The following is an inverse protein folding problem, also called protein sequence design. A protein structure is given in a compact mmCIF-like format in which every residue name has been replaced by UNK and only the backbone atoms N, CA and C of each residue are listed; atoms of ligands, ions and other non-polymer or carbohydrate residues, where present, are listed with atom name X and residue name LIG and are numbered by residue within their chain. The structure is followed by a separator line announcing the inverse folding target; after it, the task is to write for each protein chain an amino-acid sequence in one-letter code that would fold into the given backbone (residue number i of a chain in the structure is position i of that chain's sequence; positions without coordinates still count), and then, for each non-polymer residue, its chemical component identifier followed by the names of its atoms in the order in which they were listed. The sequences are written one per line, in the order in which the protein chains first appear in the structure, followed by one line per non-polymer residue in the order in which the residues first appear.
data_IF_389788466222
#
_entry.id   IF_389788466222
#
_cell.length_a   1.000
_cell.length_b   1.000
_cell.length_c   1.000
_cell.angle_alpha   90.00
_cell.angle_beta   90.00
_cell.angle_gamma   90.00
#
_symmetry.space_group_name_H-M   'P 1'
#
loop_
_entity.id
_entity.type
_entity.pdbx_description
1 polymer ?
#
# COMPACT_ATOMS: atom_id res chain seq x y z
N UNK A 1 -12.37 8.27 -2.01
CA UNK A 1 -10.34 7.34 -2.04
C UNK A 1 -11.05 6.43 -3.49
N UNK A 2 -11.36 5.60 -3.59
CA UNK A 2 -11.92 5.13 -4.84
C UNK A 2 -13.42 6.26 -5.51
N UNK A 3 -13.63 6.08 -6.88
CA UNK A 3 -14.55 6.86 -7.26
C UNK A 3 -15.32 5.62 -7.96
N UNK A 4 -16.59 5.43 -7.30
CA UNK A 4 -17.65 4.64 -7.40
C UNK A 4 -18.35 4.01 -6.32
N UNK A 5 -19.15 3.06 -6.43
CA UNK A 5 -20.09 2.44 -5.57
C UNK A 5 -19.24 1.05 -5.17
N UNK A 6 -19.83 0.28 -3.98
CA UNK A 6 -18.89 -0.99 -3.93
C UNK A 6 -19.20 -1.99 -4.58
N UNK A 7 -20.06 -2.08 -5.35
CA UNK A 7 -20.79 -3.35 -6.57
C UNK A 7 -19.67 -2.55 -7.91
N UNK A 8 -18.91 -1.77 -8.41
CA UNK A 8 -19.41 -1.24 -9.17
C UNK A 8 -18.16 -2.30 -10.09
N UNK A 9 -18.16 -2.29 -10.95
CA UNK A 9 -17.33 -3.49 -12.06
C UNK A 9 -16.21 -3.03 -12.38
N UNK A 10 -15.05 -3.11 -12.24
CA UNK A 10 -13.40 -1.93 -12.09
C UNK A 10 -13.41 -2.86 -13.54
N UNK A 11 -12.95 -1.54 -14.89
CA UNK A 11 -12.75 -1.46 -16.21
C UNK A 11 -11.77 -0.99 -15.97
N UNK A 12 -10.72 -1.34 -17.10
CA UNK A 12 -9.35 -1.19 -17.78
C UNK A 12 -9.45 0.75 -17.79
N UNK A 13 -8.51 1.07 -17.00
CA UNK A 13 -7.95 2.55 -16.79
C UNK A 13 -8.60 2.98 -15.29
N UNK A 14 -9.38 2.44 -14.51
CA UNK A 14 -9.76 2.69 -13.62
C UNK A 14 -8.45 2.61 -12.40
N UNK A 15 -8.25 3.14 -11.17
CA UNK A 15 -7.54 3.81 -9.96
C UNK A 15 -7.97 3.07 -9.04
N UNK A 16 -7.44 2.53 -8.26
CA UNK A 16 -7.91 2.10 -7.10
C UNK A 16 -7.38 1.85 -6.32
N UNK A 17 -7.20 1.93 -4.66
CA UNK A 17 -6.48 1.81 -3.36
C UNK A 17 -7.06 0.38 -3.18
N UNK A 18 -5.85 -0.74 -2.29
CA UNK A 18 -5.92 -1.79 -1.85
C UNK A 18 -5.50 -1.51 -0.68
N UNK A 19 -6.00 -1.39 0.61
CA UNK A 19 -5.85 -0.74 1.75
C UNK A 19 -6.37 -1.51 3.06
N UNK A 20 -5.66 -3.05 2.91
CA UNK A 20 -6.20 -3.95 4.26
C UNK A 20 -5.64 -3.10 5.23
N UNK A 21 -5.95 -3.29 6.51
CA UNK A 21 -5.39 -2.38 8.28
C UNK A 21 -5.95 -3.49 8.72
N UNK A 22 -5.68 -3.64 9.99
CA UNK A 22 -5.51 -4.14 11.26
C UNK A 22 -5.41 -3.11 12.53
N UNK A 23 -6.03 -3.11 13.61
CA UNK A 23 -6.64 -2.24 14.66
C UNK A 23 -6.74 -2.91 15.97
N UNK A 24 -5.70 -3.02 16.91
CA UNK A 24 -5.39 -3.27 17.98
C UNK A 24 -5.77 -2.50 19.37
N UNK A 25 -6.52 -1.99 19.88
CA UNK A 25 -6.79 -1.03 20.46
C UNK A 25 -5.91 -1.22 21.91
N UNK A 26 -6.43 -2.37 22.46
CA UNK A 26 -5.80 -2.52 23.56
C UNK A 26 -4.73 -2.84 23.97
N UNK A 27 -3.89 -2.86 22.85
CA UNK A 27 -2.20 -2.85 22.16
C UNK A 27 -1.36 -1.38 22.18
N UNK A 28 -2.87 -0.85 21.78
CA UNK A 28 -2.41 0.83 20.74
C UNK A 28 -2.12 0.47 19.77
N UNK A 29 -2.12 -0.52 19.06
CA UNK A 29 -1.26 -0.60 17.70
C UNK A 29 -2.50 -0.62 16.72
N UNK A 30 -2.38 0.11 15.59
CA UNK A 30 -3.19 -0.27 14.09
C UNK A 30 -1.70 -0.16 13.06
N UNK A 31 -2.17 -0.90 12.03
CA UNK A 31 -1.01 -0.84 10.98
C UNK A 31 -1.71 -1.15 9.81
N UNK A 32 -1.42 -0.47 8.49
CA UNK A 32 -2.39 -0.69 6.94
C UNK A 32 -1.27 -0.29 6.26
N UNK A 33 -1.07 -1.27 5.13
CA UNK A 33 -0.68 -1.33 3.54
C UNK A 33 -1.40 -0.92 2.76
N UNK A 34 -1.23 0.07 2.17
CA UNK A 34 -1.94 0.77 1.51
C UNK A 34 -1.11 0.52 -0.19
N UNK A 35 -1.51 0.51 -1.34
CA UNK A 35 -1.23 0.65 -2.51
C UNK A 35 -2.14 1.28 -3.94
N UNK A 36 -1.83 2.18 -4.69
CA UNK A 36 -2.28 2.35 -5.48
C UNK A 36 -2.62 1.41 -7.13
N UNK A 37 -3.59 1.09 -7.45
CA UNK A 37 -3.66 0.40 -8.22
C UNK A 37 -4.49 0.11 -9.51
N UNK A 38 -3.80 0.26 -10.78
CA UNK A 38 -4.37 0.63 -11.82
C UNK A 38 -4.47 -0.90 -12.56
N UNK A 39 -6.04 -0.76 -12.90
CA UNK A 39 -6.80 -2.11 -13.22
C UNK A 39 -6.24 -2.08 -15.53
N UNK A 40 -5.58 -2.82 -15.39
CA UNK A 40 -5.37 -3.03 -16.91
C UNK A 40 -6.12 -4.13 -18.03
N UNK A 41 -6.13 -4.34 -19.25
CA UNK A 41 -7.05 -4.95 -19.97
C UNK A 41 -6.87 -6.52 -19.61
N UNK A 42 -5.91 -6.74 -19.53
CA UNK A 42 -5.70 -8.44 -18.86
C UNK A 42 -4.85 -8.60 -17.02
N UNK A 43 -5.25 -7.60 -16.50
CA UNK A 43 -4.67 -7.40 -14.86
C UNK A 43 -4.85 -6.27 -14.32
N UNK A 44 -3.82 -5.74 -13.37
CA UNK A 44 -3.36 -4.69 -12.84
C UNK A 44 -2.17 -4.54 -12.50
N UNK A 45 -1.70 -3.33 -12.86
CA UNK A 45 -0.49 -2.86 -12.04
C UNK A 45 -0.37 -1.91 -10.77
N UNK A 46 0.83 -2.44 -10.30
CA UNK A 46 0.62 -1.92 -8.88
C UNK A 46 1.53 -0.20 -9.37
N UNK A 47 1.30 0.94 -9.17
CA UNK A 47 2.01 2.33 -9.39
C UNK A 47 2.53 2.69 -8.17
N UNK A 48 2.26 2.13 -6.85
CA UNK A 48 3.41 2.33 -5.54
C UNK A 48 4.57 1.35 -5.63
N UNK A 49 4.60 0.27 -6.23
CA UNK A 49 6.02 -0.84 -5.83
C UNK A 49 6.78 -0.72 -5.38
N UNK A 50 7.20 0.35 -6.17
CA UNK A 50 8.50 0.88 -5.75
C UNK A 50 8.77 1.19 -4.18
N UNK A 51 7.61 1.70 -3.64
CA UNK A 51 7.70 1.74 -2.13
C UNK A 51 8.00 0.24 -1.29
N UNK A 52 8.75 0.69 -0.57
CA UNK A 52 9.02 -0.77 0.52
C UNK A 52 7.75 -0.87 1.29
N UNK A 53 7.87 -2.31 1.38
CA UNK A 53 6.44 -2.56 2.53
C UNK A 53 6.77 -3.86 3.25
N UNK A 54 7.88 -4.62 2.39
CA UNK A 54 8.79 -5.87 3.49
C UNK A 54 9.32 -5.43 4.67
N UNK A 55 9.29 -5.91 5.55
CA UNK A 55 9.48 -5.43 7.47
C UNK A 55 11.17 -5.79 7.03
N UNK A 56 12.18 -6.22 6.18
CA UNK A 56 13.19 -6.68 5.88
C UNK A 56 13.53 -5.02 5.22
N UNK A 57 13.13 -4.61 4.12
CA UNK A 57 13.56 -3.39 3.62
C UNK A 57 13.20 -2.05 4.48
N UNK A 58 12.17 -2.15 5.10
CA UNK A 58 11.70 -1.12 6.54
C UNK A 58 12.85 -1.07 6.50
N UNK A 59 13.41 -2.08 7.49
CA UNK A 59 14.44 -1.79 8.86
C UNK A 59 15.32 -1.72 8.13
N UNK A 60 16.11 -2.18 7.00
CA UNK A 60 17.47 -1.61 6.46
C UNK A 60 17.62 -0.45 6.05
N UNK A 61 15.86 0.16 5.38
CA UNK A 61 16.14 1.70 4.93
C UNK A 61 16.39 2.40 6.80
N UNK A 62 15.71 1.90 7.77
CA UNK A 62 15.67 2.82 8.76
C UNK A 62 16.99 2.64 8.86
N UNK A 63 18.07 1.68 9.26
CA UNK A 63 19.29 1.36 9.89
C UNK A 63 20.31 2.68 8.90
N UNK A 64 19.81 2.42 7.60
CA UNK A 64 21.07 3.48 6.78
C UNK A 64 20.95 4.86 6.85
N UNK A 65 19.32 5.07 7.27
CA UNK A 65 19.41 6.35 7.91
C UNK A 65 19.32 6.88 9.29
N UNK A 66 19.80 6.08 10.06
CA UNK A 66 20.70 6.33 11.34
C UNK A 66 21.93 6.02 11.14
N UNK A 67 22.53 5.30 10.37
CA UNK A 67 23.94 5.74 10.29
C UNK A 67 24.32 7.16 9.44
N UNK A 68 23.79 7.45 8.45
CA UNK A 68 24.01 8.66 7.69
C UNK A 68 23.75 9.90 8.70
N UNK A 69 23.41 10.08 9.72
CA UNK A 69 22.93 11.10 10.89
C UNK A 69 23.86 10.96 11.79
N UNK A 70 25.12 10.25 11.94
CA UNK A 70 26.10 9.71 12.78
C UNK A 70 27.67 9.76 12.11
#
# INVERSE_FOLDING_TARGET
HDVGGREAVLTPGNVITVEPGIYIPEERLGVRIEDDVLVTDDGHEVLSAGIPKEISEIESIRQEAFQNEH
#
